data_IF_165935917487
#
_entry.id   IF_165935917487
#
_cell.length_a   1.000
_cell.length_b   1.000
_cell.length_c   1.000
_cell.angle_alpha   90.00
_cell.angle_beta   90.00
_cell.angle_gamma   90.00
#
_symmetry.space_group_name_H-M   'P 1'
#
loop_
_entity.id
_entity.type
_entity.pdbx_description
1 polymer ?
#
# COMPACT_ATOMS: atom_id res chain seq x y z
N UNK A 1 -10.77 9.67 -15.29
CA UNK A 1 -12.03 8.84 -15.14
C UNK A 1 -12.53 7.40 -14.97
N UNK A 2 -12.29 6.52 -14.23
CA UNK A 2 -13.30 5.33 -14.51
C UNK A 2 -14.13 5.38 -13.76
N UNK A 3 -15.53 4.85 -14.54
CA UNK A 3 -16.68 5.15 -14.06
C UNK A 3 -17.06 3.42 -13.34
N UNK A 4 -17.69 3.02 -11.94
CA UNK A 4 -17.71 1.63 -12.19
C UNK A 4 -17.42 1.24 -10.16
N UNK A 5 -18.89 1.16 -9.84
CA UNK A 5 -19.03 0.99 -7.86
C UNK A 5 -17.94 2.38 -7.16
N UNK A 6 -18.49 3.89 -7.85
CA UNK A 6 -18.70 4.71 -6.73
C UNK A 6 -17.36 5.43 -7.53
N UNK A 7 -17.13 7.03 -6.95
CA UNK A 7 -15.85 7.29 -8.09
C UNK A 7 -14.42 7.18 -6.97
N UNK A 8 -13.85 6.00 -7.12
CA UNK A 8 -12.48 5.97 -6.93
C UNK A 8 -11.72 6.95 -7.20
N UNK A 9 -10.71 7.56 -7.00
CA UNK A 9 -9.83 8.52 -7.30
C UNK A 9 -8.94 8.31 -6.72
N UNK A 10 -7.21 8.43 -7.30
CA UNK A 10 -6.61 8.86 -6.84
C UNK A 10 -5.40 10.01 -6.75
N UNK A 11 -5.11 10.37 -5.64
CA UNK A 11 -4.81 11.86 -6.04
C UNK A 11 -3.51 12.20 -5.21
N UNK A 12 -3.14 13.36 -5.62
CA UNK A 12 -1.53 13.56 -4.23
C UNK A 12 -2.17 14.22 -2.72
N UNK A 13 -1.53 13.88 -1.82
CA UNK A 13 -2.16 14.35 -0.35
C UNK A 13 -2.49 15.37 -0.64
N UNK A 14 -3.40 15.63 0.08
CA UNK A 14 -3.45 17.34 0.78
C UNK A 14 -3.44 17.62 2.03
N UNK A 15 -3.72 18.97 2.62
CA UNK A 15 -3.17 19.26 4.05
C UNK A 15 -4.18 18.81 5.01
N UNK A 16 -5.52 19.02 4.36
CA UNK A 16 -6.90 17.91 5.18
C UNK A 16 -6.47 16.44 5.34
N UNK A 17 -5.72 15.85 4.82
CA UNK A 17 -5.40 14.52 4.77
C UNK A 17 -4.81 14.27 6.29
N UNK A 18 -3.99 15.34 6.46
CA UNK A 18 -3.14 15.07 7.93
C UNK A 18 -3.99 14.07 8.98
N UNK A 19 -5.29 15.20 9.73
CA UNK A 19 -5.88 14.59 10.14
C UNK A 19 -6.53 13.52 10.22
N UNK A 20 -7.10 12.75 8.69
CA UNK A 20 -7.27 11.68 8.88
C UNK A 20 -6.03 10.27 8.87
N UNK A 21 -5.21 10.76 8.87
CA UNK A 21 -3.92 9.84 9.21
C UNK A 21 -3.86 9.98 10.80
N UNK A 22 -3.71 10.73 11.42
CA UNK A 22 -3.98 11.33 12.77
C UNK A 22 -4.64 10.05 13.48
N UNK A 23 -5.98 10.61 12.84
CA UNK A 23 -7.15 9.17 13.76
C UNK A 23 -6.56 8.00 13.23
N UNK A 24 -6.03 7.68 12.15
CA UNK A 24 -6.51 6.15 11.81
C UNK A 24 -4.74 5.76 12.40
N UNK A 25 -3.84 6.18 12.59
CA UNK A 25 -2.67 5.68 13.51
C UNK A 25 -2.74 5.74 14.88
N UNK A 26 -4.00 6.59 15.71
CA UNK A 26 -3.91 7.00 17.16
C UNK A 26 -5.75 6.49 17.96
N UNK A 27 -6.44 6.38 16.54
CA UNK A 27 -8.20 6.03 17.09
C UNK A 27 -8.53 4.92 16.69
N UNK A 28 -8.60 4.86 15.13
CA UNK A 28 -9.51 3.89 14.55
C UNK A 28 -8.14 2.78 13.76
N UNK A 29 -7.79 1.93 14.38
CA UNK A 29 -6.54 1.61 14.02
C UNK A 29 -6.88 0.14 13.83
N UNK A 30 -8.10 -0.51 13.55
CA UNK A 30 -8.64 -1.83 13.15
C UNK A 30 -8.10 -2.14 12.14
N UNK A 31 -7.17 -1.45 11.33
CA UNK A 31 -6.30 -1.73 10.12
C UNK A 31 -5.21 -2.45 10.00
N UNK A 32 -4.37 -2.11 10.66
CA UNK A 32 -2.96 -2.62 11.68
C UNK A 32 -3.51 -4.10 11.46
N UNK A 33 -4.62 -4.95 12.04
CA UNK A 33 -4.62 -6.02 12.07
C UNK A 33 -4.53 -6.56 10.99
N UNK A 34 -4.65 -6.46 10.26
CA UNK A 34 -3.81 -6.70 8.57
C UNK A 34 -2.85 -6.32 7.55
N UNK A 35 -2.87 -5.25 8.37
CA UNK A 35 -1.52 -4.76 7.83
C UNK A 35 -0.35 -5.59 8.39
N UNK A 36 0.59 -5.12 9.19
CA UNK A 36 1.75 -5.88 10.11
C UNK A 36 1.20 -5.53 11.53
N UNK A 37 0.62 -7.11 12.03
CA UNK A 37 -0.04 -6.82 13.34
C UNK A 37 0.87 -6.92 14.48
N UNK A 38 2.24 -7.37 14.10
CA UNK A 38 3.65 -7.17 14.92
C UNK A 38 4.28 -6.26 15.04
N UNK A 39 4.01 -5.02 13.93
CA UNK A 39 4.58 -3.80 14.04
C UNK A 39 4.25 -2.56 14.60
N UNK A 40 2.75 -3.30 15.29
CA UNK A 40 1.64 -1.76 16.28
C UNK A 40 3.09 -1.20 17.39
N UNK A 41 2.93 0.54 16.76
CA UNK A 41 3.67 0.80 17.86
C UNK A 41 2.45 1.77 18.81
N UNK A 42 2.54 2.47 19.25
CA UNK A 42 1.96 3.73 20.32
C UNK A 42 2.69 4.56 19.86
N UNK A 43 1.70 5.59 18.99
CA UNK A 43 1.80 6.80 18.98
C UNK A 43 0.96 8.01 19.69
N UNK A 44 1.24 8.76 19.78
CA UNK A 44 0.06 10.12 19.74
C UNK A 44 -0.07 11.15 18.92
N UNK A 45 -1.60 11.46 18.89
CA UNK A 45 -1.98 12.73 17.76
C UNK A 45 -0.68 13.99 17.63
N UNK A 46 0.39 14.33 18.43
CA UNK A 46 0.76 15.30 18.25
C UNK A 46 2.27 14.62 17.04
N UNK A 47 3.07 13.34 17.62
CA UNK A 47 3.64 13.25 17.09
C UNK A 47 3.37 12.43 15.55
N UNK A 48 1.89 12.04 15.75
CA UNK A 48 1.88 11.92 14.33
C UNK A 48 1.11 13.03 13.16
N UNK A 49 0.44 13.63 13.88
CA UNK A 49 0.37 15.13 12.81
C UNK A 49 2.01 16.16 12.65
N UNK A 50 3.07 15.77 13.58
CA UNK A 50 4.45 15.99 13.00
C UNK A 50 4.53 15.62 12.07
N UNK A 51 4.79 14.18 11.61
CA UNK A 51 5.18 13.21 10.87
C UNK A 51 4.22 13.63 9.67
N UNK A 52 3.31 13.38 9.45
CA UNK A 52 2.20 13.67 8.62
C UNK A 52 2.16 14.70 7.51
N UNK A 53 2.48 16.13 8.78
CA UNK A 53 2.96 17.39 8.19
C UNK A 53 4.48 17.34 7.60
N UNK A 54 5.41 16.80 8.15
CA UNK A 54 6.41 16.73 7.41
C UNK A 54 6.96 16.07 6.36
N UNK A 55 5.88 14.87 6.06
CA UNK A 55 5.49 13.93 4.66
C UNK A 55 4.75 15.10 3.44
N UNK A 56 3.82 15.98 4.06
CA UNK A 56 3.05 16.41 2.88
C UNK A 56 4.03 17.51 2.62
N UNK A 57 4.89 18.42 3.69
CA UNK A 57 5.44 20.01 3.01
C UNK A 57 6.53 18.87 2.20
N UNK A 58 7.67 17.99 2.14
CA UNK A 58 8.36 17.41 1.36
C UNK A 58 7.75 17.24 0.21
N UNK A 59 6.34 16.66 -0.01
CA UNK A 59 5.92 16.19 -1.70
C UNK A 59 4.82 16.93 -2.30
N UNK A 60 4.39 18.01 -1.74
CA UNK A 60 2.91 19.39 -2.04
C UNK A 60 3.71 19.93 -2.98
N UNK A 61 4.83 20.43 -3.61
CA UNK A 61 5.36 21.16 -4.65
C UNK A 61 5.95 19.91 -5.45
N UNK A 62 5.79 18.46 -5.35
CA UNK A 62 6.30 17.57 -6.67
C UNK A 62 5.85 17.84 -8.08
N UNK A 63 6.22 18.47 -8.91
CA UNK A 63 6.02 18.14 -10.64
C UNK A 63 4.58 17.20 -10.49
N UNK A 64 3.93 16.91 -11.80
CA UNK A 64 3.23 16.45 -12.27
C UNK A 64 3.73 14.95 -13.10
N UNK A 65 5.22 15.68 -13.95
CA UNK A 65 5.85 15.04 -14.61
C UNK A 65 6.97 13.88 -13.99
N UNK A 66 6.40 14.16 -13.03
CA UNK A 66 7.08 12.97 -11.67
C UNK A 66 6.74 11.92 -11.65
N UNK A 67 7.47 10.80 -11.61
CA UNK A 67 6.68 9.60 -10.84
C UNK A 67 6.49 9.41 -9.35
N UNK A 68 5.16 9.24 -9.41
CA UNK A 68 4.54 9.00 -8.21
C UNK A 68 4.91 7.77 -7.45
N UNK A 69 5.27 7.61 -6.28
CA UNK A 69 5.38 6.33 -5.78
C UNK A 69 4.35 5.83 -4.14
N UNK A 70 3.31 7.04 -4.41
CA UNK A 70 2.78 7.34 -3.29
C UNK A 70 1.20 7.88 -3.84
N UNK A 71 0.12 7.90 -3.32
CA UNK A 71 -1.17 8.38 -4.01
C UNK A 71 -2.15 7.97 -2.86
N UNK A 72 -2.82 8.97 -2.74
CA UNK A 72 -3.98 9.32 -1.86
C UNK A 72 -5.40 8.11 -2.68
N UNK A 73 -6.15 7.39 -1.91
CA UNK A 73 -7.56 6.38 -2.29
C UNK A 73 -8.54 7.73 -1.95
N UNK A 74 -9.51 8.32 -2.61
CA UNK A 74 -10.33 9.26 -2.14
C UNK A 74 -12.01 8.48 -3.16
N UNK A 75 -12.88 8.16 -1.87
CA UNK A 75 -14.11 7.26 -2.36
C UNK A 75 -15.66 8.15 -2.55
N UNK A 76 -16.30 8.85 -2.97
CA UNK A 76 -17.22 9.69 -2.83
C UNK A 76 -16.76 10.77 -1.90
N UNK A 77 -15.56 12.04 -2.39
CA UNK A 77 -15.10 12.65 -1.97
C UNK A 77 -14.83 12.71 -0.52
N UNK A 78 -13.87 11.28 0.18
CA UNK A 78 -13.56 11.33 1.16
C UNK A 78 -12.48 10.44 0.73
N UNK A 79 -11.35 10.98 1.65
CA UNK A 79 -10.35 9.96 2.06
C UNK A 79 -10.60 8.85 2.75
N UNK A 80 -9.91 7.88 2.04
CA UNK A 80 -9.99 6.48 3.01
C UNK A 80 -9.10 5.80 3.01
N UNK A 81 -8.04 6.10 2.74
CA UNK A 81 -7.08 5.21 2.61
C UNK A 81 -5.69 5.91 1.10
N UNK A 82 -4.64 4.94 1.50
CA UNK A 82 -3.73 4.77 0.27
C UNK A 82 -2.94 4.32 -0.61
N UNK A 83 -2.14 3.78 -2.14
CA UNK A 83 -1.64 3.07 -2.00
C UNK A 83 -0.02 4.04 -2.52
N UNK A 84 0.95 2.66 -2.08
CA UNK A 84 1.98 2.35 -2.07
C UNK A 84 2.66 1.84 -2.86
N UNK A 85 4.14 2.31 -3.92
CA UNK A 85 4.69 1.21 -4.02
C UNK A 85 6.53 1.75 -3.69
N UNK A 86 7.53 0.81 -3.51
CA UNK A 86 8.62 0.74 -2.97
C UNK A 86 9.68 -0.17 -3.68
N UNK A 87 10.93 -1.02 -3.04
CA UNK A 87 11.54 -1.24 -3.87
C UNK A 87 11.74 -2.86 -2.90
N UNK A 88 12.04 -3.43 -3.65
CA UNK A 88 12.64 -4.80 -2.91
C UNK A 88 14.15 -5.14 -4.09
N UNK A 89 14.77 -6.13 -3.43
CA UNK A 89 15.95 -6.93 -4.16
C UNK A 89 15.90 -7.76 -5.12
N UNK A 90 16.63 -8.81 -5.38
CA UNK A 90 16.24 -10.05 -5.66
C UNK A 90 16.30 -11.19 -5.10
N UNK A 91 16.08 -11.12 -3.53
CA UNK A 91 15.67 -12.00 -2.68
C UNK A 91 14.39 -11.06 -1.71
N UNK A 92 13.64 -10.22 -2.26
CA UNK A 92 12.56 -9.78 -1.79
C UNK A 92 12.83 -8.88 -0.74
N UNK A 93 13.67 -8.94 -0.32
CA UNK A 93 13.81 -7.78 0.93
C UNK A 93 14.15 -6.36 0.48
N UNK A 94 13.54 -5.91 1.28
CA UNK A 94 13.11 -4.00 0.89
C UNK A 94 14.65 -3.41 1.23
N UNK A 95 14.70 -2.47 0.09
CA UNK A 95 15.62 -1.65 0.15
C UNK A 95 15.11 -0.17 -0.30
N UNK A 96 15.96 0.39 0.36
CA UNK A 96 16.01 2.13 0.07
C UNK A 96 16.78 2.77 -0.95
N UNK A 97 17.74 2.51 -1.01
CA UNK A 97 19.03 2.65 -2.44
C UNK A 97 19.66 1.61 -2.69
N UNK A 98 19.25 1.44 -4.03
CA UNK A 98 19.55 0.36 -4.90
C UNK A 98 21.75 1.00 -4.98
N UNK A 99 22.20 -0.36 -4.79
CA UNK A 99 23.75 -0.05 -5.12
C UNK A 99 23.63 -0.22 -6.97
N UNK A 100 24.87 -0.19 -7.42
CA UNK A 100 25.23 0.32 -8.72
C UNK A 100 24.87 -1.52 -8.74
N UNK A 101 24.30 -1.96 -9.99
CA UNK A 101 24.26 -3.18 -10.52
C UNK A 101 23.32 -4.30 -9.42
N UNK A 102 22.58 -3.75 -8.91
CA UNK A 102 21.44 -4.44 -8.07
C UNK A 102 20.55 -4.67 -8.52
N UNK A 103 19.88 -5.82 -8.97
CA UNK A 103 18.64 -5.86 -9.50
C UNK A 103 17.28 -5.29 -8.50
N UNK A 104 17.04 -4.72 -9.12
CA UNK A 104 15.46 -4.13 -8.52
C UNK A 104 14.01 -4.50 -9.05
N UNK A 105 13.39 -4.66 -8.35
CA UNK A 105 12.02 -4.79 -8.34
C UNK A 105 10.71 -3.56 -7.76
N UNK A 106 10.09 -3.42 -8.27
CA UNK A 106 8.57 -2.64 -7.41
C UNK A 106 7.60 -3.18 -7.50
N UNK A 107 7.10 -2.96 -6.12
CA UNK A 107 6.84 -3.44 -4.86
C UNK A 107 5.51 -2.43 -4.68
N UNK A 108 3.80 -2.94 -4.71
CA UNK A 108 3.00 -2.05 -4.56
C UNK A 108 2.29 -2.54 -3.18
N UNK A 109 2.08 -2.03 -2.60
CA UNK A 109 0.94 -1.85 -0.99
C UNK A 109 -0.62 -0.89 -1.41
N UNK A 110 -1.23 -1.05 -0.49
CA UNK A 110 -2.67 -0.80 -0.46
C UNK A 110 -3.20 -0.76 0.93
N UNK A 111 -3.89 0.41 1.33
CA UNK A 111 -4.21 0.41 2.91
C UNK A 111 -5.46 1.10 2.56
N UNK A 112 -6.43 0.64 3.09
CA UNK A 112 -7.91 1.14 3.35
C UNK A 112 -8.01 0.98 4.69
N UNK A 113 -8.06 2.53 5.64
CA UNK A 113 -8.25 2.92 7.16
C UNK A 113 -9.66 2.16 7.35
N UNK A 114 -10.45 2.28 6.67
CA UNK A 114 -11.74 2.28 7.39
C UNK A 114 -12.51 0.89 6.81
N UNK A 115 -12.62 0.01 7.62
CA UNK A 115 -13.25 -1.02 8.14
C UNK A 115 -14.57 -1.19 7.15
N UNK A 116 -15.66 -0.29 7.37
CA UNK A 116 -16.44 -0.80 6.82
C UNK A 116 -16.86 -0.46 5.41
N UNK A 117 -15.42 0.35 4.54
CA UNK A 117 -15.35 0.16 2.84
C UNK A 117 -14.72 -1.09 2.41
N UNK A 118 -14.11 -2.53 3.23
CA UNK A 118 -13.94 -3.38 3.29
C UNK A 118 -14.82 -4.68 2.41
N UNK A 119 -14.31 -5.41 1.47
CA UNK A 119 -14.94 -6.13 0.73
C UNK A 119 -16.24 -5.57 -0.50
N UNK A 120 -15.70 -4.36 -0.29
CA UNK A 120 -16.24 -3.97 -1.67
C UNK A 120 -15.74 -3.35 -3.09
N UNK A 121 -14.47 -4.29 -3.06
CA UNK A 121 -13.77 -3.98 -4.10
C UNK A 121 -13.26 -2.63 -4.37
N UNK A 122 -13.52 -2.34 -3.70
CA UNK A 122 -12.78 -0.51 -3.61
C UNK A 122 -11.11 -0.78 -3.39
N UNK A 123 -10.47 -1.47 -3.02
CA UNK A 123 -9.25 -1.84 -2.99
C UNK A 123 -8.70 -2.18 -4.01
N UNK A 124 -9.43 -3.64 -4.60
CA UNK A 124 -8.90 -4.24 -5.66
C UNK A 124 -9.00 -3.34 -7.01
N UNK A 125 -10.02 -2.01 -7.16
CA UNK A 125 -10.08 -1.11 -8.10
C UNK A 125 -8.81 -0.32 -8.03
N UNK A 126 -8.53 0.45 -6.79
CA UNK A 126 -7.30 1.03 -6.56
C UNK A 126 -6.11 0.60 -6.93
N UNK A 127 -6.07 -0.30 -6.24
CA UNK A 127 -4.75 -1.38 -6.52
C UNK A 127 -4.35 -1.39 -7.99
N UNK A 128 -5.41 -2.00 -8.87
CA UNK A 128 -5.14 -2.31 -10.53
C UNK A 128 -5.37 -0.82 -11.13
N UNK A 129 -6.00 0.13 -10.73
CA UNK A 129 -5.53 1.50 -11.33
C UNK A 129 -4.17 2.36 -11.16
N UNK A 130 -3.31 1.78 -9.94
CA UNK A 130 -2.28 1.86 -9.57
C UNK A 130 -1.05 1.00 -10.54
N UNK A 131 -1.36 -0.54 -10.61
CA UNK A 131 -0.63 -1.12 -11.33
C UNK A 131 -0.59 -0.44 -12.67
N UNK A 132 -1.75 -0.15 -13.30
CA UNK A 132 -2.10 0.20 -14.45
C UNK A 132 -1.10 1.66 -15.04
N UNK A 133 -0.61 2.54 -13.93
CA UNK A 133 0.36 3.82 -14.04
C UNK A 133 1.25 3.06 -13.74
N UNK A 134 1.80 1.91 -13.11
CA UNK A 134 3.39 1.64 -13.26
C UNK A 134 3.70 1.41 -14.33
N UNK A 135 2.84 0.14 -14.76
CA UNK A 135 3.18 -0.75 -16.32
C UNK A 135 3.22 0.82 -17.85
N UNK A 136 2.09 1.55 -17.50
CA UNK A 136 2.49 2.86 -18.53
C UNK A 136 3.41 3.48 -18.23
N UNK A 137 4.19 3.55 -16.73
CA UNK A 137 5.42 3.93 -16.50
C UNK A 137 7.02 2.75 -16.61
N UNK A 138 6.70 2.18 -17.72
CA UNK A 138 7.73 1.33 -17.98
C UNK A 138 8.56 0.05 -17.09
N UNK A 139 7.23 -0.01 -16.03
CA UNK A 139 7.37 -1.62 -15.70
C UNK A 139 6.95 -2.38 -16.46
N UNK A 140 7.29 -3.48 -16.36
CA UNK A 140 6.80 -4.75 -17.06
C UNK A 140 6.63 -6.40 -15.81
N UNK A 141 6.83 -5.79 -15.08
CA UNK A 141 6.95 -6.36 -13.81
C UNK A 141 6.04 -5.93 -12.04
N UNK A 142 4.87 -6.39 -11.45
CA UNK A 142 5.39 -5.87 -10.54
C UNK A 142 4.79 -6.91 -8.97
N UNK A 143 5.73 -6.43 -8.18
CA UNK A 143 5.22 -7.40 -6.93
C UNK A 143 4.69 -6.83 -5.87
N UNK A 144 4.19 -7.51 -4.64
CA UNK A 144 3.22 -7.54 -3.99
C UNK A 144 3.39 -8.14 -2.88
N UNK A 145 3.35 -7.47 -1.57
CA UNK A 145 4.28 -8.74 -0.44
C UNK A 145 3.24 -8.69 0.66
N UNK A 146 2.55 -9.76 1.56
CA UNK A 146 1.92 -9.89 2.49
C UNK A 146 1.99 -11.05 3.52
N UNK A 147 1.46 -11.60 4.34
CA UNK A 147 1.73 -12.63 5.18
C UNK A 147 0.43 -13.17 5.10
N UNK A 148 0.40 -14.64 5.41
CA UNK A 148 -0.42 -15.77 4.98
C UNK A 148 -1.77 -15.58 5.78
N UNK A 149 -1.91 -14.95 6.99
CA UNK A 149 -3.22 -14.20 7.58
C UNK A 149 -3.65 -13.10 6.98
N UNK A 150 -2.87 -12.53 6.07
CA UNK A 150 -3.84 -11.34 5.64
C UNK A 150 -4.52 -11.76 4.49
N UNK A 151 -5.86 -13.27 4.55
CA UNK A 151 -6.45 -13.65 3.79
C UNK A 151 -7.19 -12.60 2.76
N UNK A 152 -7.28 -10.90 3.08
CA UNK A 152 -7.86 -9.71 2.35
C UNK A 152 -7.34 -9.59 1.10
N UNK A 153 -6.08 -9.60 1.42
CA UNK A 153 -4.55 -9.07 0.68
C UNK A 153 -4.53 -9.58 -0.60
N UNK A 154 -4.12 -11.24 -0.12
CA UNK A 154 -4.44 -12.71 -0.71
C UNK A 154 -4.99 -12.66 -1.87
N UNK A 155 -6.41 -12.20 -1.53
CA UNK A 155 -7.67 -12.28 -2.49
C UNK A 155 -7.76 -11.23 -3.20
N UNK A 156 -7.61 -10.01 -3.19
CA UNK A 156 -7.31 -9.20 -4.02
C UNK A 156 -6.23 -8.90 -4.56
N UNK A 157 -5.11 -9.64 -4.38
CA UNK A 157 -3.92 -10.03 -5.76
C UNK A 157 -4.11 -10.92 -6.32
N UNK A 158 -5.06 -12.07 -6.00
CA UNK A 158 -5.10 -13.19 -6.99
C UNK A 158 -6.37 -12.44 -7.95
N UNK A 159 -7.22 -11.70 -7.36
CA UNK A 159 -8.34 -11.20 -8.34
C UNK A 159 -7.78 -10.06 -9.68
N UNK A 160 -6.59 -9.60 -9.00
CA UNK A 160 -5.61 -9.16 -10.03
C UNK A 160 -4.83 -9.74 -10.60
N UNK A 161 -4.59 -10.70 -10.70
CA UNK A 161 -4.06 -11.98 -11.44
C UNK A 161 -2.60 -12.36 -11.01
N UNK A 162 -2.33 -11.79 -9.99
CA UNK A 162 -0.78 -11.97 -9.27
C UNK A 162 -0.50 -13.47 -9.05
N UNK A 163 0.34 -13.62 -8.82
CA UNK A 163 0.64 -15.35 -8.47
C UNK A 163 1.62 -15.42 -7.59
N UNK A 164 1.80 -16.29 -6.64
CA UNK A 164 3.08 -16.05 -5.29
C UNK A 164 4.06 -16.90 -6.08
N UNK A 165 5.08 -15.86 -5.73
CA UNK A 165 6.49 -16.25 -6.49
C UNK A 165 7.60 -16.84 -5.32
N UNK A 166 7.11 -16.28 -3.77
CA UNK A 166 7.81 -16.77 -2.93
C UNK A 166 7.55 -16.66 -1.62
N UNK A 167 8.04 -17.43 -0.52
CA UNK A 167 7.18 -17.80 0.73
C UNK A 167 8.66 -17.96 1.65
N UNK A 168 8.65 -17.19 2.83
CA UNK A 168 9.53 -17.51 3.70
C UNK A 168 8.36 -18.17 5.17
N UNK A 169 8.40 -19.25 5.33
CA UNK A 169 8.02 -20.11 6.58
C UNK A 169 7.83 -19.62 7.79
N UNK A 170 7.06 -19.71 8.44
CA UNK A 170 7.06 -19.12 9.76
C UNK A 170 8.04 -17.41 10.32
N UNK A 171 7.67 -16.81 9.57
CA UNK A 171 8.83 -15.84 9.59
C UNK A 171 7.87 -14.35 10.66
N UNK A 172 6.19 -14.63 10.62
CA UNK A 172 5.66 -13.60 11.38
C UNK A 172 4.62 -14.32 12.61
N UNK A 173 4.93 -13.75 13.92
CA UNK A 173 4.05 -13.95 15.17
C UNK A 173 3.33 -13.31 15.14
N UNK A 174 1.68 -13.75 15.72
CA UNK A 174 0.43 -13.45 16.06
C UNK A 174 -0.06 -13.77 16.56
N UNK A 175 -0.23 -13.26 18.12
CA UNK A 175 -1.34 -13.82 19.24
C UNK A 175 -0.88 -15.27 19.07
N UNK A 176 0.76 -15.71 19.24
CA UNK A 176 1.27 -16.85 19.34
C UNK A 176 1.10 -17.75 18.31
N UNK A 177 0.77 -17.15 17.37
CA UNK A 177 0.58 -18.12 16.14
C UNK A 177 1.40 -17.90 15.07
N UNK A 178 2.27 -18.93 14.30
CA UNK A 178 3.47 -18.49 13.38
C UNK A 178 2.31 -17.97 11.99
N UNK A 179 3.18 -17.09 10.97
CA UNK A 179 2.25 -17.11 9.76
C UNK A 179 3.71 -16.89 8.65
N UNK A 180 3.16 -17.27 7.53
CA UNK A 180 4.52 -17.24 6.20
C UNK A 180 4.16 -15.53 5.50
N UNK A 181 5.59 -15.71 5.57
CA UNK A 181 5.33 -14.14 4.57
C UNK A 181 5.68 -14.77 2.86
N UNK A 182 4.79 -14.21 2.30
CA UNK A 182 4.23 -14.52 0.68
C UNK A 182 4.68 -13.44 0.01
N UNK A 183 5.49 -13.60 -1.09
CA UNK A 183 5.36 -12.48 -2.59
C UNK A 183 5.09 -12.92 -3.36
N UNK A 184 4.33 -11.80 -4.34
CA UNK A 184 3.58 -12.24 -5.24
C UNK A 184 4.31 -11.54 -6.40
N UNK A 185 4.14 -12.06 -7.98
CA UNK A 185 4.24 -11.49 -8.87
C UNK A 185 3.44 -11.37 -9.81
N UNK A 186 3.55 -10.14 -10.74
CA UNK A 186 2.33 -9.72 -11.36
C UNK A 186 3.24 -9.05 -13.02
N UNK A 187 3.06 -9.98 -13.81
CA UNK A 187 3.58 -9.25 -15.40
C UNK A 187 2.76 -8.71 -16.08
N UNK A 188 2.93 -7.53 -16.81
CA UNK A 188 2.70 -6.73 -17.81
C UNK A 188 2.15 -8.01 -19.31
N UNK A 189 0.66 -7.83 -19.21
CA UNK A 189 0.33 -8.89 -20.55
C UNK A 189 -0.28 -7.79 -21.70
#
# INVERSE_FOLDING_TARGET
>A
RSRGLGDVYKRQMIESDIEDYVRWFTVEREWENWDAPWEKEDTDAEAERKRWTEYYESRKNRPDDVRRYGLEIEWNGRHIGSVSAYRIDENYEWIRNAENGQTVHLAVGIDIYEPNLWGNGIGTNALRAFINYHFKNGEDEIYAQTWSGNVRMIHCLEKLGFVECDRDSCTEEVDGQYYDGLTFRLEKK
#
